data_IF_080243206075
#
_entry.id   IF_080243206075
#
_cell.length_a   1.000
_cell.length_b   1.000
_cell.length_c   1.000
_cell.angle_alpha   90.00
_cell.angle_beta   90.00
_cell.angle_gamma   90.00
#
_symmetry.space_group_name_H-M   'P 1'
#
loop_
_entity.id
_entity.type
_entity.pdbx_description
1 polymer ?
#
# COMPACT_ATOMS: atom_id res chain seq x y z
N UNK A 1 -4.13 -25.26 -9.56
CA UNK A 1 -3.44 -23.90 -9.60
C UNK A 1 -3.34 -22.96 -10.18
N UNK A 2 -4.38 -21.65 -9.37
CA UNK A 2 -4.86 -20.44 -10.61
C UNK A 2 -2.90 -19.69 -10.14
N UNK A 3 -2.45 -19.35 -9.59
CA UNK A 3 -1.19 -18.54 -9.43
C UNK A 3 0.57 -19.17 -8.87
N UNK A 4 0.98 -18.46 -9.06
CA UNK A 4 2.64 -18.64 -8.94
C UNK A 4 2.50 -18.72 -6.96
N UNK A 5 1.84 -18.21 -6.58
CA UNK A 5 1.66 -18.50 -4.87
C UNK A 5 0.71 -20.16 -4.72
N UNK A 6 -0.11 -20.28 -5.50
CA UNK A 6 -0.78 -21.72 -5.43
C UNK A 6 0.67 -22.96 -6.03
N UNK A 7 1.51 -22.46 -6.89
CA UNK A 7 2.51 -23.66 -7.26
C UNK A 7 3.63 -23.52 -6.26
N UNK A 8 3.89 -22.11 -5.44
CA UNK A 8 4.44 -22.12 -4.37
C UNK A 8 4.24 -23.30 -3.35
N UNK A 9 2.95 -23.29 -2.87
CA UNK A 9 2.69 -23.53 -1.91
C UNK A 9 2.11 -25.41 -2.02
N UNK A 10 1.35 -25.76 -3.09
CA UNK A 10 1.78 -26.87 -3.18
C UNK A 10 2.92 -27.60 -4.01
N UNK A 11 4.07 -27.06 -4.15
CA UNK A 11 5.27 -27.77 -4.83
C UNK A 11 6.03 -27.84 -3.22
N UNK A 12 5.78 -26.90 -2.31
CA UNK A 12 6.69 -26.91 -0.73
C UNK A 12 6.82 -28.69 -0.71
N UNK A 13 5.78 -29.69 -0.65
CA UNK A 13 5.91 -30.68 -0.51
C UNK A 13 7.04 -32.12 -0.69
N UNK A 14 7.78 -32.76 -0.11
CA UNK A 14 8.52 -33.92 -0.54
C UNK A 14 8.01 -34.93 -1.51
N UNK A 15 6.70 -35.07 -1.28
CA UNK A 15 6.00 -35.84 -2.19
C UNK A 15 4.39 -35.58 -2.55
N UNK A 16 4.40 -35.28 -3.96
CA UNK A 16 3.67 -34.39 -4.76
C UNK A 16 3.31 -35.53 -6.10
N UNK A 17 1.95 -35.23 -6.48
CA UNK A 17 1.43 -35.66 -7.51
C UNK A 17 0.93 -34.76 -8.40
N UNK A 18 1.45 -35.04 -9.49
CA UNK A 18 1.65 -32.90 -10.86
C UNK A 18 1.00 -34.21 -11.75
N UNK A 19 -0.83 -33.43 -11.39
CA UNK A 19 -1.59 -33.51 -12.76
C UNK A 19 -0.64 -32.10 -13.88
N UNK A 20 -0.32 -33.01 -15.39
CA UNK A 20 -0.31 -32.18 -16.58
C UNK A 20 -1.38 -32.43 -17.33
N UNK A 21 -1.66 -31.32 -17.84
CA UNK A 21 -2.65 -31.28 -19.20
C UNK A 21 -1.67 -30.46 -20.29
N UNK A 22 -1.76 -30.80 -21.26
CA UNK A 22 -1.22 -30.42 -22.88
C UNK A 22 -1.98 -31.20 -23.57
N UNK A 23 -3.02 -29.96 -24.13
CA UNK A 23 -4.89 -29.59 -24.97
C UNK A 23 -5.48 -31.09 -24.25
N UNK A 24 -5.80 -32.08 -25.18
CA UNK A 24 -6.64 -33.24 -24.47
C UNK A 24 -6.13 -34.10 -23.84
N UNK A 25 -5.06 -34.20 -23.60
CA UNK A 25 -3.77 -34.86 -23.22
C UNK A 25 -3.63 -35.22 -21.58
N UNK A 26 -4.15 -35.66 -20.58
CA UNK A 26 -3.52 -35.39 -19.41
C UNK A 26 -2.32 -36.87 -18.79
N UNK A 27 -1.40 -36.30 -18.12
CA UNK A 27 -0.69 -36.99 -17.05
C UNK A 27 -0.20 -36.60 -16.50
N UNK A 28 0.04 -37.96 -15.23
CA UNK A 28 0.05 -38.17 -13.86
C UNK A 28 1.65 -38.32 -13.75
N UNK A 29 2.21 -37.34 -12.68
CA UNK A 29 3.88 -37.86 -12.17
C UNK A 29 3.82 -37.50 -10.99
N UNK A 30 4.19 -38.64 -10.06
CA UNK A 30 4.42 -38.95 -9.08
C UNK A 30 5.95 -38.30 -8.69
N UNK A 31 6.14 -37.32 -8.02
CA UNK A 31 8.12 -36.65 -7.38
C UNK A 31 8.14 -36.64 -6.42
N UNK A 32 9.60 -37.47 -6.16
CA UNK A 32 10.09 -37.10 -4.58
C UNK A 32 11.03 -36.11 -5.08
N UNK A 33 10.94 -35.52 -3.57
CA UNK A 33 12.02 -34.23 -3.85
C UNK A 33 12.13 -33.87 -2.48
N UNK A 34 13.65 -33.25 -2.48
CA UNK A 34 14.08 -32.54 -1.17
C UNK A 34 12.98 -30.99 -1.02
N UNK A 35 12.41 -31.11 0.38
CA UNK A 35 12.01 -29.43 0.41
C UNK A 35 11.87 -28.52 0.18
N UNK A 36 12.99 -27.53 -0.25
CA UNK A 36 13.61 -26.72 -0.60
C UNK A 36 13.95 -26.87 -3.03
N UNK A 37 13.75 -28.03 -3.20
CA UNK A 37 14.13 -28.14 -4.53
C UNK A 37 12.94 -27.70 -5.22
N UNK A 38 13.25 -26.56 -5.87
CA UNK A 38 11.92 -26.25 -7.21
C UNK A 38 11.72 -27.58 -8.12
N UNK A 39 10.68 -27.63 -8.62
CA UNK A 39 10.18 -28.58 -10.17
C UNK A 39 11.09 -28.03 -11.25
N UNK A 40 11.14 -26.52 -10.83
CA UNK A 40 12.14 -26.20 -12.51
C UNK A 40 11.03 -25.55 -13.51
N UNK A 41 9.48 -25.08 -13.28
CA UNK A 41 9.13 -24.91 -13.71
C UNK A 41 9.14 -23.35 -14.01
N UNK A 42 8.87 -22.68 -15.06
CA UNK A 42 9.02 -21.13 -15.02
C UNK A 42 7.38 -20.92 -16.03
N UNK A 43 6.86 -19.89 -15.04
CA UNK A 43 5.92 -19.20 -15.92
C UNK A 43 6.02 -17.66 -16.52
N UNK A 44 5.59 -17.61 -17.11
CA UNK A 44 5.35 -16.20 -17.59
C UNK A 44 5.04 -14.69 -16.99
N UNK A 45 3.67 -15.44 -16.37
CA UNK A 45 3.05 -14.10 -15.70
C UNK A 45 3.29 -14.91 -14.14
N UNK A 46 2.73 -14.36 -13.18
CA UNK A 46 2.63 -14.49 -11.44
C UNK A 46 1.11 -14.97 -10.99
N UNK A 47 0.49 -14.73 -12.26
CA UNK A 47 -1.40 -14.78 -12.23
C UNK A 47 -1.67 -15.42 -13.73
N UNK A 48 -1.83 -16.56 -13.25
CA UNK A 48 -2.16 -17.69 -14.64
C UNK A 48 -3.94 -17.40 -14.98
N UNK A 49 -4.75 -16.81 -14.01
CA UNK A 49 -6.08 -16.62 -14.70
C UNK A 49 -6.29 -14.97 -14.98
N UNK A 50 -5.04 -14.69 -15.20
CA UNK A 50 -5.10 -12.58 -15.13
C UNK A 50 -5.32 -11.90 -13.44
N UNK A 51 -5.54 -10.77 -13.83
CA UNK A 51 -5.60 -9.84 -12.74
C UNK A 51 -7.39 -9.62 -12.25
N UNK A 52 -7.41 -9.68 -11.05
CA UNK A 52 -8.82 -9.27 -10.34
C UNK A 52 -9.29 -8.22 -10.33
N UNK A 53 -10.32 -7.53 -11.12
CA UNK A 53 -10.29 -6.10 -11.29
C UNK A 53 -11.56 -5.73 -10.05
N UNK A 54 -11.30 -4.21 -9.56
CA UNK A 54 -12.01 -3.71 -8.87
C UNK A 54 -13.53 -3.70 -9.69
N UNK A 55 -14.33 -4.04 -8.65
CA UNK A 55 -16.43 -3.78 -9.08
C UNK A 55 -16.43 -2.27 -8.43
N UNK A 56 -15.37 -2.07 -7.63
CA UNK A 56 -15.94 -0.72 -6.49
C UNK A 56 -15.79 0.37 -7.40
N UNK A 57 -17.17 1.23 -7.18
CA UNK A 57 -17.60 3.10 -7.90
C UNK A 57 -16.81 3.95 -6.60
N UNK A 58 -15.77 3.93 -6.07
CA UNK A 58 -14.89 4.57 -4.85
C UNK A 58 -15.61 6.88 -5.54
N UNK A 59 -16.11 7.15 -4.51
CA UNK A 59 -15.97 8.12 -4.40
C UNK A 59 -14.51 9.15 -4.98
N UNK A 60 -13.14 8.79 -4.48
CA UNK A 60 -12.36 8.81 -4.97
C UNK A 60 -11.64 8.33 -5.57
N UNK A 61 -11.61 7.17 -6.58
CA UNK A 61 -11.29 6.53 -7.36
C UNK A 61 -10.17 7.22 -8.61
N UNK A 62 -8.92 7.01 -8.53
CA UNK A 62 -7.98 7.92 -9.01
C UNK A 62 -8.10 7.63 -10.51
N UNK A 63 -8.17 6.20 -10.91
CA UNK A 63 -8.43 5.73 -12.23
C UNK A 63 -9.17 6.33 -12.81
N UNK A 64 -10.77 6.14 -12.32
CA UNK A 64 -11.79 6.97 -12.84
C UNK A 64 -12.04 8.51 -13.11
N UNK A 65 -10.79 9.31 -12.94
CA UNK A 65 -10.55 10.66 -12.88
C UNK A 65 -9.29 11.07 -14.27
N UNK A 66 -9.36 10.20 -14.61
CA UNK A 66 -8.09 10.09 -15.84
C UNK A 66 -8.79 10.31 -17.01
N UNK A 67 -7.86 11.51 -17.74
CA UNK A 67 -8.14 11.88 -19.21
C UNK A 67 -8.86 10.52 -20.11
N UNK A 68 -9.20 10.65 -21.32
CA UNK A 68 -9.82 9.41 -21.99
C UNK A 68 -8.90 9.49 -22.66
N UNK A 69 -8.11 8.20 -23.47
CA UNK A 69 -7.16 8.00 -24.74
C UNK A 69 -5.71 7.71 -24.19
N UNK A 70 -5.49 7.35 -22.96
CA UNK A 70 -4.43 7.31 -22.43
C UNK A 70 -4.29 5.55 -22.47
N UNK A 71 -2.74 4.79 -22.67
CA UNK A 71 -2.67 3.75 -22.77
C UNK A 71 -3.63 2.83 -21.73
N UNK A 72 -4.03 1.88 -21.95
CA UNK A 72 -4.54 0.56 -21.40
C UNK A 72 -4.42 0.37 -20.28
N UNK A 73 -2.73 0.26 -19.96
CA UNK A 73 -2.40 -0.28 -18.72
C UNK A 73 -2.64 0.96 -17.52
N UNK A 74 -2.93 2.79 -17.70
CA UNK A 74 -3.59 3.43 -17.03
C UNK A 74 -4.91 2.81 -16.24
N UNK A 75 -5.58 2.54 -17.01
CA UNK A 75 -6.84 1.80 -16.94
C UNK A 75 -7.39 1.09 -16.15
N UNK A 76 -6.08 -0.12 -15.55
CA UNK A 76 -6.67 -1.14 -14.53
C UNK A 76 -6.96 -0.62 -13.34
N UNK A 77 -8.09 -1.16 -13.03
CA UNK A 77 -8.37 -1.22 -11.42
C UNK A 77 -7.99 -2.75 -10.86
N UNK A 78 -7.01 -2.98 -10.84
CA UNK A 78 -6.52 -3.77 -9.42
C UNK A 78 -7.27 -3.53 -8.52
N UNK A 79 -7.68 -4.87 -8.13
CA UNK A 79 -7.74 -5.18 -6.11
C UNK A 79 -7.78 -6.67 -5.93
N UNK A 80 -6.53 -6.67 -6.30
CA UNK A 80 -6.17 -8.40 -6.20
C UNK A 80 -5.56 -8.65 -5.10
N UNK A 81 -5.64 -9.49 -4.04
CA UNK A 81 -4.70 -9.65 -2.87
C UNK A 81 -3.77 -10.36 -3.08
N UNK A 82 -3.37 -11.24 -4.18
CA UNK A 82 -2.19 -11.79 -4.96
C UNK A 82 -1.12 -10.47 -4.89
N UNK A 83 -1.56 -9.82 -5.59
CA UNK A 83 -0.73 -8.58 -5.89
C UNK A 83 -0.32 -7.56 -4.71
N UNK A 84 -1.26 -7.81 -3.58
CA UNK A 84 -0.65 -6.99 -2.65
C UNK A 84 0.35 -7.56 -1.59
N UNK A 85 0.44 -9.10 -1.67
CA UNK A 85 1.36 -10.08 -1.28
C UNK A 85 2.54 -10.02 -1.99
N UNK A 86 2.58 -10.16 -3.29
CA UNK A 86 3.37 -10.40 -4.72
C UNK A 86 4.43 -9.10 -4.34
N UNK A 87 3.70 -7.83 -4.09
CA UNK A 87 4.17 -6.61 -5.14
C UNK A 87 4.02 -5.20 -3.95
N UNK A 88 3.23 -5.89 -2.72
CA UNK A 88 3.01 -4.24 -2.00
C UNK A 88 1.60 -3.30 -2.20
N UNK A 89 0.99 -3.86 -3.47
CA UNK A 89 -0.35 -2.92 -4.20
C UNK A 89 -1.66 -3.29 -2.81
N UNK A 90 -1.69 -1.99 -2.39
CA UNK A 90 -3.09 -1.57 -1.59
C UNK A 90 -4.57 -2.08 -2.42
N UNK A 91 -4.76 -3.02 -1.42
CA UNK A 91 -6.08 -3.34 -2.17
C UNK A 91 -7.15 -3.09 -0.77
N UNK A 92 -8.44 -3.16 -1.01
CA UNK A 92 -9.37 -2.69 -0.72
C UNK A 92 -10.47 -3.88 -0.24
N UNK A 93 -10.25 -5.40 -0.42
CA UNK A 93 -11.14 -6.41 0.00
C UNK A 93 -12.14 -6.45 -0.34
N UNK A 94 -12.74 -5.21 -1.50
CA UNK A 94 -14.49 -4.87 -1.97
C UNK A 94 -14.97 -6.05 -2.30
N UNK A 95 -13.80 -7.20 -3.34
CA UNK A 95 -14.21 -7.90 -4.02
C UNK A 95 -13.72 -9.75 -3.87
N UNK A 96 -13.41 -9.51 -2.57
CA UNK A 96 -12.49 -10.71 -1.73
C UNK A 96 -13.76 -11.82 -1.54
N UNK A 97 -13.80 -12.97 -1.83
CA UNK A 97 -14.89 -13.53 -1.45
C UNK A 97 -13.95 -14.40 0.23
N UNK A 98 -14.99 -15.07 1.01
CA UNK A 98 -14.73 -16.03 2.07
C UNK A 98 -13.77 -17.10 1.75
N UNK A 99 -14.01 -17.64 0.48
CA UNK A 99 -13.03 -18.83 0.03
C UNK A 99 -11.72 -17.83 0.04
N UNK A 100 -11.82 -17.01 -0.38
CA UNK A 100 -10.65 -16.53 -0.81
C UNK A 100 -9.74 -16.25 0.55
N UNK A 101 -10.39 -15.01 1.31
CA UNK A 101 -9.95 -15.11 2.84
C UNK A 101 -9.63 -16.12 3.85
N UNK A 102 -10.19 -17.09 3.51
CA UNK A 102 -9.71 -18.65 4.28
C UNK A 102 -8.36 -18.81 3.23
N UNK A 103 -8.35 -19.10 1.95
CA UNK A 103 -7.09 -19.40 1.09
C UNK A 103 -6.02 -18.22 1.80
N UNK A 104 -6.14 -17.24 2.13
CA UNK A 104 -5.07 -16.19 2.78
C UNK A 104 -4.46 -16.42 3.88
N UNK A 105 -5.11 -16.70 4.78
CA UNK A 105 -4.99 -17.63 5.98
C UNK A 105 -4.42 -18.75 6.02
N UNK A 106 -4.38 -19.99 4.89
CA UNK A 106 -4.52 -21.14 5.26
C UNK A 106 -3.40 -20.60 4.18
N UNK A 107 -2.51 -20.66 3.29
CA UNK A 107 -1.09 -20.15 2.72
C UNK A 107 -0.45 -19.15 3.14
N UNK A 108 -1.01 -18.30 4.40
CA UNK A 108 -0.36 -17.36 5.30
C UNK A 108 0.81 -16.12 4.45
N UNK A 109 -0.73 -15.65 3.69
CA UNK A 109 -0.20 -14.47 2.91
C UNK A 109 0.03 -13.23 3.24
N UNK A 110 1.21 -13.07 4.00
CA UNK A 110 1.56 -12.07 4.66
C UNK A 110 2.72 -11.49 4.42
N UNK A 111 3.06 -10.28 4.49
CA UNK A 111 2.03 -8.81 4.95
C UNK A 111 1.00 -8.97 3.66
N UNK A 112 0.13 -8.19 4.02
CA UNK A 112 -0.86 -7.67 3.35
C UNK A 112 -0.90 -5.80 3.13
N UNK A 113 -1.38 -5.47 2.28
CA UNK A 113 -1.17 -4.02 2.19
C UNK A 113 -2.89 -3.36 1.89
N UNK A 114 -3.87 -2.79 2.57
CA UNK A 114 -5.09 -3.05 2.87
C UNK A 114 -5.55 -1.55 3.09
N UNK A 115 -6.55 -1.03 1.78
CA UNK A 115 -7.05 -0.29 1.77
C UNK A 115 -8.30 0.43 2.63
N UNK A 116 -8.49 0.67 3.84
CA UNK A 116 -9.34 0.69 4.28
C UNK A 116 -10.51 1.67 4.79
N UNK A 117 -9.98 3.00 4.49
CA UNK A 117 -10.51 4.59 4.55
C UNK A 117 -11.24 4.89 5.36
N UNK A 118 -12.08 3.73 6.12
CA UNK A 118 -13.31 4.01 7.01
C UNK A 118 -13.58 2.67 7.92
N UNK A 119 -13.98 2.69 9.10
CA UNK A 119 -14.07 1.11 9.65
C UNK A 119 -16.05 1.70 9.73
N UNK A 120 -16.42 2.42 9.70
CA UNK A 120 -17.70 2.64 9.55
C UNK A 120 -18.37 2.14 8.33
N UNK A 121 -19.35 0.85 8.73
CA UNK A 121 -19.86 0.56 7.72
C UNK A 121 -20.65 0.98 6.78
N UNK A 122 -21.70 1.74 7.15
CA UNK A 122 -22.22 2.61 6.21
C UNK A 122 -22.19 4.07 5.42
N UNK A 123 -20.53 4.11 5.95
CA UNK A 123 -19.62 5.04 5.53
C UNK A 123 -18.94 5.16 4.12
N UNK A 124 -18.38 3.57 4.40
CA UNK A 124 -17.71 2.75 3.62
C UNK A 124 -18.30 2.40 2.62
N UNK A 125 -19.65 1.58 2.80
CA UNK A 125 -20.54 0.99 1.51
C UNK A 125 -21.08 2.82 0.48
N UNK A 126 -20.78 4.09 1.09
CA UNK A 126 -20.90 4.95 1.17
C UNK A 126 -19.78 5.66 -0.12
N UNK A 127 -18.55 5.10 0.48
CA UNK A 127 -17.19 5.52 -0.40
C UNK A 127 -17.02 4.44 -1.24
N UNK A 128 -17.04 3.50 -1.36
CA UNK A 128 -16.78 2.40 -2.14
C UNK A 128 -18.16 1.90 -2.93
N UNK A 129 -18.98 1.66 -2.49
CA UNK A 129 -19.92 0.96 -3.24
C UNK A 129 -21.14 0.24 -2.09
N UNK A 130 -22.12 0.38 -2.45
CA UNK A 130 -23.39 -0.67 -1.75
C UNK A 130 -23.08 -2.07 -1.36
N UNK A 131 -21.82 -2.48 -2.24
CA UNK A 131 -21.49 -4.29 -2.26
C UNK A 131 -20.66 -4.29 -1.26
N UNK A 132 -19.78 -3.21 -0.56
CA UNK A 132 -18.81 -3.48 0.08
C UNK A 132 -18.59 -3.41 1.15
N UNK A 133 -17.86 -5.24 1.86
CA UNK A 133 -18.36 -6.03 2.97
C UNK A 133 -17.57 -5.49 4.24
N UNK A 134 -18.11 -5.81 5.26
CA UNK A 134 -17.19 -4.83 6.72
C UNK A 134 -15.77 -5.25 6.69
N UNK A 135 -15.32 -4.15 6.86
CA UNK A 135 -13.67 -4.24 6.77
C UNK A 135 -12.87 -4.77 7.73
N UNK A 136 -13.87 -4.45 9.02
CA UNK A 136 -13.61 -4.67 10.71
C UNK A 136 -13.93 -6.71 10.24
N UNK A 137 -14.67 -7.23 9.66
CA UNK A 137 -14.64 -8.21 9.77
C UNK A 137 -13.56 -8.92 9.16
N UNK A 138 -13.35 -8.93 8.02
CA UNK A 138 -12.47 -9.47 7.08
C UNK A 138 -11.24 -9.12 7.84
N UNK A 139 -10.53 -7.99 8.26
CA UNK A 139 -9.10 -7.75 9.44
C UNK A 139 -9.47 -8.80 10.63
N UNK A 140 -10.40 -9.13 11.13
CA UNK A 140 -10.55 -10.32 12.14
C UNK A 140 -10.90 -11.35 12.02
N UNK A 141 -11.03 -12.03 10.84
CA UNK A 141 -11.09 -12.94 10.01
C UNK A 141 -9.22 -13.53 9.89
N UNK A 142 -8.38 -12.40 9.23
CA UNK A 142 -7.53 -12.34 8.53
C UNK A 142 -6.24 -12.60 10.12
N UNK A 143 -6.68 -12.01 11.13
CA UNK A 143 -6.05 -11.91 12.20
C UNK A 143 -6.03 -13.14 13.24
N UNK A 144 -7.11 -14.10 12.82
CA UNK A 144 -7.08 -15.44 13.18
C UNK A 144 -6.11 -16.07 12.50
N UNK A 145 -5.17 -15.78 11.56
CA UNK A 145 -4.29 -16.63 10.77
C UNK A 145 -2.98 -15.57 11.06
N UNK A 146 -2.58 -15.17 12.04
CA UNK A 146 -1.41 -13.64 11.93
C UNK A 146 -1.63 -13.22 10.93
N UNK A 147 -1.77 -12.58 9.98
CA UNK A 147 -1.75 -12.15 8.72
C UNK A 147 -1.49 -10.51 9.16
N UNK A 148 -0.10 -10.14 8.59
CA UNK A 148 0.66 -8.97 8.87
C UNK A 148 -0.10 -7.71 8.27
N UNK A 149 -1.08 -6.52 8.54
CA UNK A 149 -1.23 -5.93 7.92
C UNK A 149 -0.62 -4.60 8.05
N UNK A 150 -0.40 -3.51 6.68
CA UNK A 150 -0.11 -2.31 6.72
C UNK A 150 -1.61 -1.84 5.82
N UNK A 151 -1.98 -0.93 6.66
CA UNK A 151 -3.09 -0.32 6.43
C UNK A 151 -3.18 1.41 5.69
N UNK A 152 -4.06 1.75 4.71
CA UNK A 152 -4.50 2.83 4.27
C UNK A 152 -5.87 3.65 4.57
N UNK A 153 -5.73 4.87 4.55
CA UNK A 153 -7.05 5.76 4.00
C UNK A 153 -6.93 6.97 3.63
N UNK A 154 -7.55 6.72 2.64
CA UNK A 154 -7.68 8.20 1.36
C UNK A 154 -8.43 8.86 2.29
N UNK A 155 -7.85 10.13 2.81
CA UNK A 155 -8.61 11.09 3.30
C UNK A 155 -9.37 12.17 2.47
N UNK A 156 -11.00 11.92 2.61
CA UNK A 156 -11.86 12.49 1.95
C UNK A 156 -12.29 13.59 3.02
N UNK A 157 -11.86 14.69 2.85
CA UNK A 157 -12.15 16.43 3.48
C UNK A 157 -13.74 16.26 3.57
N UNK A 158 -14.59 16.20 4.76
CA UNK A 158 -15.59 16.55 4.82
C UNK A 158 -16.24 15.16 4.40
N UNK A 159 -15.99 13.82 4.29
CA UNK A 159 -16.57 13.16 4.21
C UNK A 159 -15.90 11.87 5.31
N UNK A 160 -14.93 11.60 5.38
CA UNK A 160 -14.51 10.25 6.24
C UNK A 160 -13.18 10.58 7.58
N UNK A 161 -13.37 12.27 7.41
CA UNK A 161 -12.47 12.72 8.48
C UNK A 161 -12.92 13.39 9.95
N UNK A 162 -12.85 14.15 10.91
CA UNK A 162 -13.15 14.29 12.24
C UNK A 162 -13.45 13.14 13.11
N UNK A 163 -14.46 12.82 13.60
CA UNK A 163 -15.27 11.39 14.41
C UNK A 163 -14.79 10.23 13.48
N UNK A 164 -14.63 10.23 12.42
CA UNK A 164 -14.50 9.19 11.44
C UNK A 164 -13.66 8.60 11.35
N UNK A 165 -12.80 9.36 11.25
CA UNK A 165 -11.02 8.85 11.11
C UNK A 165 -10.54 8.97 12.25
N UNK A 166 -10.75 9.65 13.99
CA UNK A 166 -10.75 9.07 15.07
C UNK A 166 -11.05 7.83 15.57
N UNK A 167 -12.40 7.27 14.77
CA UNK A 167 -12.76 6.08 14.94
C UNK A 167 -12.14 4.89 14.64
N UNK A 168 -11.78 5.15 12.92
CA UNK A 168 -11.30 4.14 12.56
C UNK A 168 -9.89 3.67 12.88
N UNK A 169 -9.08 5.08 13.53
CA UNK A 169 -7.49 5.07 13.83
C UNK A 169 -7.89 4.31 15.11
N UNK A 170 -8.92 4.11 16.08
CA UNK A 170 -8.94 3.64 16.90
C UNK A 170 -9.87 2.04 16.87
N UNK A 171 -10.28 1.80 16.14
CA UNK A 171 -10.63 0.27 15.49
C UNK A 171 -9.76 -0.59 15.17
N UNK A 172 -8.80 0.22 14.27
CA UNK A 172 -7.54 -0.44 13.81
C UNK A 172 -6.40 -0.63 14.75
N UNK A 173 -6.09 0.07 15.82
CA UNK A 173 -5.08 0.44 17.22
C UNK A 173 -5.22 -0.73 17.83
N UNK A 174 -6.94 -0.98 18.16
CA UNK A 174 -7.36 -1.79 18.95
C UNK A 174 -7.08 -3.50 18.23
N UNK A 175 -6.50 -3.81 16.92
CA UNK A 175 -6.29 -4.91 16.07
C UNK A 175 -4.72 -4.89 16.37
N UNK A 176 -3.90 -4.24 16.87
CA UNK A 176 -2.37 -3.95 17.61
C UNK A 176 -2.14 -5.67 17.83
N UNK A 177 -1.13 -6.66 17.50
CA UNK A 177 0.04 -6.38 16.37
C UNK A 177 -0.31 -6.55 14.95
N UNK A 178 -1.83 -7.40 14.47
CA UNK A 178 -2.20 -7.76 13.73
C UNK A 178 -2.01 -6.64 12.41
N UNK A 179 -2.77 -5.46 12.67
CA UNK A 179 -2.82 -3.95 11.88
C UNK A 179 -1.63 -3.42 12.89
N UNK A 180 -0.46 -3.86 11.85
CA UNK A 180 1.37 -3.17 12.02
C UNK A 180 1.35 -1.65 12.03
N UNK A 181 0.34 -0.82 10.82
CA UNK A 181 0.66 0.71 10.30
C UNK A 181 -0.75 1.10 10.01
N UNK A 182 -1.10 2.20 9.80
CA UNK A 182 -1.89 2.93 9.27
C UNK A 182 -1.07 4.30 8.45
N UNK A 183 -1.55 4.55 6.96
CA UNK A 183 -0.68 5.62 6.52
C UNK A 183 -2.49 6.54 6.06
N UNK A 184 -1.98 7.76 6.70
CA UNK A 184 -3.05 8.90 5.80
C UNK A 184 -3.03 9.78 4.67
N UNK A 185 -3.56 8.82 3.69
CA UNK A 185 -2.74 9.68 2.50
C UNK A 185 -4.33 10.52 1.89
N UNK A 186 -3.54 11.80 1.28
CA UNK A 186 -4.31 12.87 0.61
C UNK A 186 -4.94 12.08 -0.62
N UNK A 187 -6.47 12.85 -0.72
CA UNK A 187 -7.10 12.34 -2.22
C UNK A 187 -6.70 13.19 -2.98
N UNK A 188 -6.42 12.23 -4.08
CA UNK A 188 -5.98 12.63 -5.38
C UNK A 188 -7.28 13.75 -6.09
N UNK A 189 -7.20 14.69 -6.66
CA UNK A 189 -7.90 15.28 -7.40
C UNK A 189 -7.65 15.87 -8.54
N UNK A 190 -8.34 15.68 -9.78
CA UNK A 190 -7.95 15.91 -11.25
C UNK A 190 -8.91 16.82 -11.66
N UNK A 191 -8.37 17.69 -12.75
CA UNK A 191 -9.45 18.20 -13.52
C UNK A 191 -10.50 17.36 -14.17
N UNK A 192 -10.19 16.20 -14.46
CA UNK A 192 -10.90 15.06 -15.50
C UNK A 192 -12.17 14.71 -14.42
N UNK A 193 -12.14 15.28 -12.98
CA UNK A 193 -13.18 14.71 -12.06
C UNK A 193 -14.71 14.94 -12.70
N UNK A 194 -15.56 14.10 -13.17
CA UNK A 194 -16.55 14.94 -14.09
C UNK A 194 -17.60 13.93 -12.90
N UNK A 195 -18.67 14.33 -12.97
CA UNK A 195 -20.25 13.52 -12.47
C UNK A 195 -19.71 12.86 -10.89
N UNK A 196 -19.27 13.28 -10.45
CA UNK A 196 -18.33 12.66 -8.52
C UNK A 196 -18.82 13.88 -7.58
N UNK A 197 -19.13 13.02 -6.78
CA UNK A 197 -19.52 13.75 -5.26
C UNK A 197 -18.53 14.54 -5.45
N UNK A 198 -18.71 16.09 -4.60
CA UNK A 198 -17.81 16.89 -4.93
C UNK A 198 -16.81 16.64 -3.42
N UNK A 199 -15.71 16.98 -3.27
CA UNK A 199 -14.58 16.54 -2.96
C UNK A 199 -13.76 17.77 -2.24
N UNK A 200 -13.81 18.55 -1.05
CA UNK A 200 -12.94 19.46 -1.04
C UNK A 200 -11.48 19.00 -1.35
N UNK A 201 -10.82 20.35 -1.67
CA UNK A 201 -9.40 19.95 -1.85
C UNK A 201 -8.61 20.39 -0.51
N UNK A 202 -7.73 20.00 -0.19
CA UNK A 202 -6.83 20.07 0.88
C UNK A 202 -6.16 20.79 1.15
N UNK A 203 -6.12 22.28 1.37
CA UNK A 203 -5.19 23.50 1.57
C UNK A 203 -4.45 22.65 2.94
N UNK A 204 -3.40 24.06 2.92
CA UNK A 204 -2.30 24.24 3.82
C UNK A 204 -2.42 23.82 5.28
N UNK A 205 -4.03 25.21 5.90
CA UNK A 205 -4.25 25.14 7.28
C UNK A 205 -4.81 23.31 7.44
N UNK A 206 -5.96 22.84 6.38
CA UNK A 206 -6.30 21.48 6.81
C UNK A 206 -4.97 20.43 6.67
N UNK A 207 -4.23 20.45 5.93
CA UNK A 207 -2.87 19.60 6.14
C UNK A 207 -2.51 20.31 7.21
N UNK A 208 -1.86 21.48 8.12
CA UNK A 208 -1.74 21.49 9.37
C UNK A 208 -2.16 20.60 10.24
N UNK A 209 -4.22 20.73 10.46
CA UNK A 209 -4.19 19.96 11.45
C UNK A 209 -4.24 18.61 11.34
N UNK A 210 -4.24 17.58 9.71
CA UNK A 210 -4.06 16.24 10.05
C UNK A 210 -2.45 15.81 10.59
N UNK A 211 -1.69 16.61 10.33
CA UNK A 211 -0.11 16.60 11.02
C UNK A 211 -0.02 16.58 11.89
N UNK A 212 -0.98 17.76 12.62
CA UNK A 212 -0.58 17.41 14.20
C UNK A 212 -1.61 16.67 15.08
N UNK A 213 -2.80 16.08 14.31
CA UNK A 213 -3.84 15.05 14.98
C UNK A 213 -2.95 13.68 14.92
N UNK A 214 -1.90 13.72 13.89
CA UNK A 214 -1.12 12.40 13.86
C UNK A 214 -0.11 12.18 14.67
N UNK A 215 0.54 13.88 14.75
CA UNK A 215 1.67 13.79 16.22
C UNK A 215 0.72 13.43 17.54
N UNK A 216 -0.26 13.72 17.62
CA UNK A 216 -1.24 13.29 18.75
C UNK A 216 -1.31 11.93 19.11
N UNK A 217 -1.81 11.27 18.00
CA UNK A 217 -1.96 9.54 17.99
C UNK A 217 -0.56 9.20 18.34
N UNK A 218 0.96 9.31 17.59
CA UNK A 218 1.82 8.90 17.46
C UNK A 218 2.11 8.83 18.85
N UNK A 219 2.38 10.31 19.52
CA UNK A 219 3.04 10.30 20.85
C UNK A 219 2.26 9.18 21.76
N UNK A 220 0.74 8.92 21.58
CA UNK A 220 -0.08 8.19 22.70
C UNK A 220 0.71 6.53 22.04
N UNK A 221 0.00 6.41 20.85
CA UNK A 221 0.98 4.48 20.20
C UNK A 221 2.19 4.60 20.70
N UNK A 222 2.96 5.37 21.09
CA UNK A 222 4.39 5.23 21.27
C UNK A 222 4.67 4.83 22.77
N UNK A 223 3.25 5.46 23.48
CA UNK A 223 3.78 5.39 24.82
C UNK A 223 2.55 3.58 24.85
N UNK A 224 1.74 3.41 24.46
CA UNK A 224 0.65 2.59 24.39
C UNK A 224 1.55 1.25 24.24
N UNK A 225 2.27 1.12 22.68
CA UNK A 225 2.83 0.30 21.96
C UNK A 225 3.62 -0.11 21.79
N UNK A 226 4.64 0.85 21.65
CA UNK A 226 5.91 0.73 21.53
C UNK A 226 6.53 1.28 19.76
N UNK A 227 5.10 1.77 19.22
CA UNK A 227 5.20 2.33 17.95
C UNK A 227 4.49 3.32 17.45
N UNK A 228 4.76 3.76 16.38
CA UNK A 228 4.09 5.38 16.39
C UNK A 228 2.79 5.12 15.81
N UNK A 229 2.90 3.49 15.38
CA UNK A 229 1.82 3.30 14.51
C UNK A 229 0.59 4.09 13.14
N UNK A 230 0.70 5.06 13.25
CA UNK A 230 0.16 5.90 12.26
C UNK A 230 0.89 7.51 11.63
N UNK A 231 1.05 6.93 10.59
CA UNK A 231 1.63 8.16 9.87
C UNK A 231 1.15 9.09 8.88
N UNK A 232 0.76 10.35 8.91
CA UNK A 232 0.58 10.98 6.78
C UNK A 232 1.52 10.95 6.14
N UNK A 233 1.21 11.02 5.17
CA UNK A 233 2.09 11.19 3.82
C UNK A 233 2.82 12.46 3.57
N UNK A 234 3.92 12.75 3.06
CA UNK A 234 4.60 13.34 2.49
C UNK A 234 3.96 15.04 2.06
N UNK A 235 2.81 14.11 1.69
CA UNK A 235 2.01 15.21 0.63
C UNK A 235 1.30 16.85 1.67
N UNK A 236 1.05 16.13 2.71
CA UNK A 236 0.39 17.05 3.78
C UNK A 236 1.40 18.19 4.48
N UNK A 237 2.92 17.13 4.52
CA UNK A 237 3.82 17.83 5.07
C UNK A 237 4.09 18.74 4.14
N UNK A 238 3.96 18.76 2.85
CA UNK A 238 4.41 19.75 1.62
C UNK A 238 3.33 20.53 1.48
N UNK A 239 1.97 20.45 1.53
CA UNK A 239 0.73 21.55 1.38
C UNK A 239 0.86 22.15 2.31
N UNK A 240 1.50 21.95 4.00
CA UNK A 240 1.29 22.84 5.06
C UNK A 240 2.02 23.65 5.19
N UNK A 241 3.36 23.20 4.32
CA UNK A 241 4.65 24.19 4.13
C UNK A 241 5.47 23.37 5.41
N UNK A 242 5.19 22.91 5.52
CA UNK A 242 6.23 21.90 6.59
C UNK A 242 6.64 20.94 6.39
N UNK A 243 8.20 21.06 7.61
CA UNK A 243 9.58 19.97 7.09
C UNK A 243 8.93 18.54 7.26
N UNK A 244 9.35 18.04 6.41
CA UNK A 244 9.05 16.03 6.88
C UNK A 244 9.78 15.68 8.10
N UNK A 245 9.61 14.81 8.26
CA UNK A 245 10.03 14.18 9.89
C UNK A 245 11.83 13.31 9.81
N UNK A 246 12.45 13.55 10.91
CA UNK A 246 13.30 12.40 10.81
C UNK A 246 13.65 11.52 10.50
N UNK A 247 14.38 10.71 9.72
CA UNK A 247 14.40 8.95 9.50
C UNK A 247 14.10 8.49 10.59
N UNK A 248 14.34 8.52 11.74
CA UNK A 248 13.69 7.61 12.92
C UNK A 248 12.35 7.71 13.07
N UNK A 249 11.84 8.60 12.27
CA UNK A 249 10.02 8.72 13.08
C UNK A 249 9.20 7.73 11.66
N UNK A 250 9.82 7.12 11.33
CA UNK A 250 8.98 5.97 10.13
C UNK A 250 9.43 4.87 10.31
N UNK A 251 10.21 4.58 11.45
CA UNK A 251 9.94 3.45 11.89
C UNK A 251 10.64 2.06 10.79
N UNK A 252 11.52 2.19 9.97
CA UNK A 252 12.00 1.35 8.83
C UNK A 252 11.09 1.96 7.50
N UNK A 253 10.20 2.59 7.32
CA UNK A 253 9.47 3.14 6.15
C UNK A 253 8.27 2.05 5.88
N UNK A 254 7.63 1.61 7.10
CA UNK A 254 6.34 0.30 6.47
C UNK A 254 5.61 1.00 5.57
N UNK A 255 5.51 2.07 5.46
CA UNK A 255 4.23 2.74 4.71
C UNK A 255 5.07 3.65 3.22
N UNK A 256 6.33 3.30 2.56
CA UNK A 256 6.47 4.12 1.70
C UNK A 256 6.39 3.67 0.89
N UNK A 257 5.70 3.15 -0.11
CA UNK A 257 4.42 3.04 -1.43
C UNK A 257 3.28 3.63 -1.06
N UNK A 258 3.13 4.12 0.05
CA UNK A 258 1.81 5.73 0.60
C UNK A 258 2.56 6.81 0.34
N UNK A 259 3.65 7.11 -0.04
CA UNK A 259 4.54 8.15 -0.23
C UNK A 259 4.44 8.87 1.80
N UNK A 260 4.81 7.69 2.05
CA UNK A 260 5.15 8.28 3.62
C UNK A 260 6.67 8.00 3.83
N UNK A 261 7.26 9.08 4.08
CA UNK A 261 8.71 9.21 4.07
C UNK A 261 9.61 9.41 2.60
N UNK A 262 8.89 8.88 1.60
CA UNK A 262 10.08 9.15 0.20
C UNK A 262 10.92 10.65 0.15
N UNK A 263 10.26 11.45 0.12
CA UNK A 263 10.77 12.80 0.51
C UNK A 263 12.18 12.66 1.33
N UNK A 264 11.90 12.23 2.86
CA UNK A 264 12.96 12.16 3.80
C UNK A 264 14.11 11.06 2.64
N UNK A 265 13.77 9.97 2.47
CA UNK A 265 14.74 9.35 1.56
C UNK A 265 15.71 9.82 0.44
N UNK A 266 14.80 10.55 -0.08
CA UNK A 266 15.00 11.45 -1.22
C UNK A 266 16.14 12.34 -0.66
N UNK A 267 15.76 13.11 0.48
CA UNK A 267 16.70 14.43 0.62
C UNK A 267 17.95 13.53 1.65
N UNK A 268 17.84 12.26 2.29
CA UNK A 268 19.08 11.68 2.71
C UNK A 268 20.11 11.28 1.82
N UNK A 269 19.31 10.41 0.32
CA UNK A 269 20.33 10.09 -0.75
C UNK A 269 20.69 11.14 -1.18
N UNK A 270 20.41 12.48 -1.68
CA UNK A 270 20.76 13.37 -2.58
C UNK A 270 21.90 14.14 -1.28
N UNK A 271 21.93 13.89 -0.18
CA UNK A 271 22.70 14.78 0.72
C UNK A 271 24.21 13.72 0.81
N UNK A 272 23.77 12.09 1.02
CA UNK A 272 24.67 11.36 0.74
C UNK A 272 25.54 11.28 -1.05
N UNK A 273 25.19 11.86 -1.61
CA UNK A 273 25.71 11.62 -3.21
C UNK A 273 26.15 13.26 -2.85
N UNK A 274 25.56 14.32 -2.67
CA UNK A 274 26.63 15.74 -2.53
C UNK A 274 27.74 15.72 -1.85
N UNK A 275 27.94 15.19 -0.45
CA UNK A 275 28.68 14.43 -0.10
C UNK A 275 30.03 13.30 -0.17
N UNK A 276 29.29 13.05 -1.77
CA UNK A 276 30.44 11.76 -2.05
C UNK A 276 30.92 12.63 -3.58
N UNK A 277 30.34 13.28 -4.11
CA UNK A 277 30.94 14.37 -5.30
C UNK A 277 31.35 15.72 -5.56
N UNK A 278 31.18 15.76 -4.00
CA UNK A 278 31.50 18.01 -3.76
C UNK A 278 33.26 17.68 -3.96
N UNK A 279 33.70 16.57 -3.16
CA UNK A 279 35.27 16.42 -3.19
C UNK A 279 36.06 16.38 -4.37
N UNK A 280 35.42 15.41 -4.93
CA UNK A 280 35.97 14.89 -6.08
C UNK A 280 35.94 16.09 -7.30
N UNK A 281 34.75 16.51 -7.50
CA UNK A 281 34.48 17.50 -8.37
C UNK A 281 35.73 18.46 -8.14
N UNK A 282 36.09 18.99 -7.00
CA UNK A 282 36.57 19.86 -6.42
C UNK A 282 37.95 19.86 -6.43
N UNK A 283 38.33 18.75 -6.77
CA UNK A 283 40.18 18.00 -6.49
C UNK A 283 40.27 18.56 -8.64
N UNK A 284 39.06 18.18 -9.75
CA UNK A 284 38.90 17.92 -10.77
C UNK A 284 39.01 19.19 -11.28
N UNK A 285 38.33 20.69 -10.62
CA UNK A 285 38.16 21.99 -11.34
C UNK A 285 39.21 22.82 -10.41
N UNK A 286 40.37 22.19 -9.81
CA UNK A 286 41.18 23.22 -8.79
C UNK A 286 40.71 24.94 -8.28
N UNK A 287 38.99 24.49 -7.56
CA UNK A 287 38.77 25.25 -7.30
C UNK A 287 39.02 25.51 -4.98
N UNK A 288 40.23 25.99 -4.91
CA UNK A 288 40.27 26.10 -3.85
C UNK A 288 39.26 26.95 -2.86
N UNK A 289 38.51 26.72 -1.78
CA UNK A 289 37.85 27.81 -1.36
C UNK A 289 36.46 28.47 -1.50
N UNK A 290 36.23 28.32 -2.56
CA UNK A 290 34.95 28.72 -3.21
C UNK A 290 33.22 27.74 -2.73
N UNK A 291 32.04 28.01 -2.03
CA UNK A 291 31.21 27.33 -1.64
C UNK A 291 30.56 26.64 -3.45
N UNK A 292 31.16 25.81 -3.82
CA UNK A 292 29.96 24.90 -4.65
C UNK A 292 28.34 24.88 -4.49
N UNK A 293 27.28 25.33 -5.07
CA UNK A 293 26.32 25.28 -5.13
C UNK A 293 26.01 23.76 -5.77
N UNK A 294 25.48 23.04 -5.46
CA UNK A 294 24.65 21.75 -6.30
C UNK A 294 23.38 22.26 -7.02
N UNK A 295 22.62 22.44 -7.72
CA UNK A 295 21.67 22.88 -8.35
C UNK A 295 21.14 21.06 -8.78
N UNK A 296 19.79 20.88 -8.26
CA UNK A 296 19.27 19.10 -8.25
C UNK A 296 17.76 19.93 -9.67
N UNK A 297 18.48 19.57 -10.87
CA UNK A 297 17.05 19.41 -11.76
C UNK A 297 16.58 18.61 -11.72
N UNK A 298 15.06 18.35 -11.36
CA UNK A 298 14.10 17.51 -11.68
C UNK A 298 13.50 17.79 -13.05
N UNK A 299 13.37 16.78 -13.60
CA UNK A 299 12.14 17.40 -14.84
C UNK A 299 10.96 17.14 -14.27
N UNK A 300 10.21 18.16 -14.93
CA UNK A 300 8.60 18.31 -14.82
C UNK A 300 7.90 17.24 -15.28
#
# INVERSE_FOLDING_TARGET
VSDLIDYRFHSADEHLVVLVRRGEQTAEFEIEKDYETDLGVAFRDALFDGVHTCGAHCVFCFVEQLPKGLRKSLYLKDDDYRLSFLHGNYVTLANVTDEELRRIVTQRLSPLYISVHTTDQLLRQRMLGRGAPSIINQIDVLSTGNIRLHTQIVLCRGINDGAYLDRTIEDLAVRYPTVQSVAIVPVGLTSHRRNKMPIPAINAQYAAKIIDKVRQWQRRFLADKGTRFVWAADEFFLSAGRAVPAARSYEGFPQIENGVGLVRQFKNSAYRASRRLLPLLRERIGVRGQSLGVSIVTGQ
#
